data_IF_177429564200
#
_entry.id   IF_177429564200
#
_cell.length_a   1.000
_cell.length_b   1.000
_cell.length_c   1.000
_cell.angle_alpha   90.00
_cell.angle_beta   90.00
_cell.angle_gamma   90.00
#
_symmetry.space_group_name_H-M   'P 1'
#
loop_
_entity.id
_entity.type
_entity.pdbx_description
1 polymer ?
#
# COMPACT_ATOMS: atom_id res chain seq x y z
N UNK A 1 -5.63 13.14 -7.80
CA UNK A 1 -6.15 12.71 -6.52
C UNK A 1 -7.20 14.38 -6.79
N UNK A 2 -8.27 14.37 -7.03
CA UNK A 2 -9.17 16.11 -7.33
C UNK A 2 -9.43 16.70 -6.24
N UNK A 3 -9.16 16.17 -5.06
CA UNK A 3 -9.32 16.75 -3.51
C UNK A 3 -8.34 17.38 -2.68
N UNK A 4 -8.51 18.31 -2.57
CA UNK A 4 -7.59 18.99 -1.53
C UNK A 4 -7.81 18.57 -0.21
N UNK A 5 -7.10 19.11 1.15
CA UNK A 5 -6.75 18.17 2.44
C UNK A 5 -7.73 18.98 2.47
N UNK A 6 -7.61 20.73 2.21
CA UNK A 6 -8.36 21.81 2.90
C UNK A 6 -10.13 21.55 2.59
N UNK A 7 -10.14 21.29 1.65
CA UNK A 7 -11.96 20.84 0.47
C UNK A 7 -12.50 19.47 1.88
N UNK A 8 -11.27 18.74 2.04
CA UNK A 8 -11.80 17.14 2.57
C UNK A 8 -12.18 17.73 4.26
N UNK A 9 -11.60 18.62 4.51
CA UNK A 9 -10.84 19.00 6.00
C UNK A 9 -12.65 19.60 6.27
N UNK A 10 -13.00 20.46 5.62
CA UNK A 10 -13.89 21.54 5.57
C UNK A 10 -15.46 20.68 5.19
N UNK A 11 -15.37 19.49 4.30
CA UNK A 11 -16.50 18.25 4.27
C UNK A 11 -16.73 17.16 5.55
N UNK A 12 -15.80 17.14 6.44
CA UNK A 12 -15.52 16.27 7.24
C UNK A 12 -16.32 17.37 8.65
N UNK A 13 -15.97 18.89 8.49
CA UNK A 13 -16.41 19.60 9.66
C UNK A 13 -17.78 19.71 9.11
N UNK A 14 -18.08 19.98 7.98
CA UNK A 14 -20.03 20.17 8.26
C UNK A 14 -20.34 18.44 8.06
N UNK A 15 -19.77 17.46 8.58
CA UNK A 15 -20.36 16.23 8.64
C UNK A 15 -20.18 16.05 10.11
N UNK A 16 -19.96 17.03 10.72
CA UNK A 16 -19.74 17.10 12.48
C UNK A 16 -18.49 16.01 12.79
N UNK A 17 -17.42 15.61 12.04
CA UNK A 17 -16.80 14.43 12.26
C UNK A 17 -15.11 15.25 12.66
N UNK A 18 -14.57 14.79 13.80
CA UNK A 18 -13.66 15.70 14.11
C UNK A 18 -12.30 15.35 13.81
N UNK A 19 -11.56 16.25 12.71
CA UNK A 19 -10.41 15.97 11.91
C UNK A 19 -9.52 17.19 12.00
N UNK A 20 -7.94 16.66 12.50
CA UNK A 20 -7.42 18.04 12.39
C UNK A 20 -6.00 17.19 10.97
N UNK A 21 -5.21 18.59 10.64
CA UNK A 21 -3.79 17.99 10.18
C UNK A 21 -2.25 17.47 11.13
N UNK A 22 -2.30 16.62 10.32
CA UNK A 22 -1.24 15.90 10.60
C UNK A 22 0.32 16.57 10.30
N UNK A 23 0.94 17.20 11.33
CA UNK A 23 2.02 17.77 10.80
C UNK A 23 3.12 17.37 10.97
N UNK A 24 4.39 17.74 9.93
CA UNK A 24 4.74 16.96 8.59
C UNK A 24 4.49 15.82 7.66
N UNK A 25 3.37 15.90 7.78
CA UNK A 25 2.74 15.31 6.73
C UNK A 25 1.83 16.22 5.70
N UNK A 26 1.90 16.03 4.91
CA UNK A 26 1.19 17.26 4.04
C UNK A 26 0.02 16.87 3.51
N UNK A 27 -0.54 15.56 3.29
CA UNK A 27 -1.77 14.85 3.16
C UNK A 27 -2.72 14.22 4.12
N UNK A 28 -2.00 14.40 5.23
CA UNK A 28 -2.32 13.78 6.29
C UNK A 28 -3.26 14.31 7.06
N UNK A 29 -4.09 13.89 7.39
CA UNK A 29 -5.47 13.92 8.46
C UNK A 29 -5.98 13.09 9.44
N UNK A 30 -5.66 13.45 10.43
CA UNK A 30 -5.99 12.74 11.46
C UNK A 30 -7.15 12.66 11.87
N UNK A 31 -8.38 11.84 11.58
CA UNK A 31 -9.88 11.45 12.41
C UNK A 31 -9.57 10.77 13.89
N UNK A 32 -10.20 11.73 14.65
CA UNK A 32 -10.69 11.26 15.81
C UNK A 32 -12.41 11.05 16.22
N UNK A 33 -13.14 11.10 15.27
CA UNK A 33 -14.22 10.41 15.55
C UNK A 33 -15.53 10.96 14.47
N UNK A 34 -16.14 9.81 14.23
CA UNK A 34 -17.33 10.13 12.99
C UNK A 34 -17.59 8.51 12.64
N UNK A 35 -17.33 7.50 13.28
CA UNK A 35 -18.00 5.98 12.96
C UNK A 35 -17.51 5.44 11.93
N UNK A 36 -17.94 4.73 11.27
CA UNK A 36 -17.36 3.75 10.34
C UNK A 36 -16.65 4.41 9.80
N UNK A 37 -14.81 4.45 8.92
CA UNK A 37 -14.71 5.06 8.30
C UNK A 37 -15.31 5.07 6.29
N UNK A 38 -15.99 4.01 6.35
CA UNK A 38 -16.81 3.49 5.16
C UNK A 38 -18.08 5.17 4.62
N UNK A 39 -18.58 5.54 5.77
CA UNK A 39 -19.50 6.42 6.12
C UNK A 39 -19.10 7.62 5.90
N UNK A 40 -17.93 7.52 6.21
CA UNK A 40 -17.03 9.22 6.05
C UNK A 40 -17.47 10.34 4.24
N UNK A 41 -17.73 11.12 4.18
CA UNK A 41 -17.83 12.31 3.27
C UNK A 41 -16.45 11.84 2.72
N UNK A 42 -16.40 11.23 1.33
CA UNK A 42 -15.67 11.47 0.57
C UNK A 42 -14.81 10.09 0.32
N UNK A 43 -14.94 9.10 1.33
CA UNK A 43 -14.81 7.45 1.38
C UNK A 43 -14.78 7.14 0.30
N UNK A 44 -16.12 6.72 -0.27
CA UNK A 44 -16.95 6.32 -1.56
C UNK A 44 -16.12 7.05 -2.91
N UNK A 45 -16.12 8.23 -2.61
CA UNK A 45 -15.57 8.83 -4.17
C UNK A 45 -14.42 8.87 -4.19
N UNK A 46 -13.36 8.29 -3.00
CA UNK A 46 -11.98 7.99 -3.30
C UNK A 46 -11.32 9.35 -3.12
N UNK A 47 -11.57 9.95 -2.24
CA UNK A 47 -10.79 11.36 -1.92
C UNK A 47 -9.60 11.05 -0.62
N UNK A 48 -9.87 9.66 -0.12
CA UNK A 48 -8.81 9.40 0.91
C UNK A 48 -8.64 7.83 1.15
N UNK A 49 -8.08 7.66 1.72
CA UNK A 49 -7.71 6.51 2.57
C UNK A 49 -7.09 6.07 3.99
N UNK A 50 -6.99 5.26 4.49
CA UNK A 50 -6.80 4.96 5.50
C UNK A 50 -5.46 4.70 5.70
N UNK A 51 -4.38 5.20 6.44
CA UNK A 51 -2.87 4.53 6.34
C UNK A 51 -2.52 4.59 7.36
N UNK A 52 -1.51 3.68 8.34
CA UNK A 52 -1.05 4.36 9.47
C UNK A 52 0.48 5.34 8.97
N UNK A 53 1.00 6.52 9.86
CA UNK A 53 1.88 7.68 9.64
C UNK A 53 2.99 6.85 9.25
N UNK A 54 3.28 5.57 10.51
CA UNK A 54 4.89 4.93 9.59
C UNK A 54 4.42 4.31 8.13
N UNK A 55 3.30 3.84 7.74
CA UNK A 55 3.60 3.57 6.35
C UNK A 55 3.47 4.40 5.10
N UNK A 56 3.50 5.39 5.83
CA UNK A 56 3.07 6.73 4.64
C UNK A 56 4.70 7.25 4.59
N UNK A 57 5.56 7.48 5.99
CA UNK A 57 7.12 7.38 5.82
C UNK A 57 7.76 6.61 4.17
N UNK A 58 7.17 5.00 3.96
CA UNK A 58 7.56 4.73 2.93
C UNK A 58 7.65 4.91 1.98
N UNK A 59 6.40 5.60 1.81
CA UNK A 59 6.12 6.27 0.25
C UNK A 59 7.09 7.57 0.09
N UNK A 60 7.22 7.79 1.37
CA UNK A 60 8.10 9.65 1.01
C UNK A 60 9.57 9.11 0.92
N UNK A 61 10.07 7.93 1.35
CA UNK A 61 11.57 7.83 1.26
C UNK A 61 11.86 7.16 -0.04
N UNK A 62 10.59 6.23 -0.49
CA UNK A 62 10.83 6.01 -1.86
C UNK A 62 10.85 6.79 -2.87
N UNK A 63 10.14 7.96 -2.36
CA UNK A 63 9.86 9.21 -3.60
C UNK A 63 9.86 8.96 -4.99
N UNK A 64 9.03 8.33 -5.30
CA UNK A 64 8.77 7.68 -6.30
C UNK A 64 8.51 9.29 -7.70
N UNK A 65 8.62 8.89 -8.93
CA UNK A 65 8.57 10.07 -9.74
C UNK A 65 7.53 9.66 -10.55
N UNK A 66 7.04 10.43 -11.60
CA UNK A 66 6.09 10.55 -12.69
C UNK A 66 6.19 10.15 -13.71
N UNK A 67 5.90 9.08 -14.04
CA UNK A 67 6.38 8.11 -15.26
C UNK A 67 7.49 7.10 -14.91
N UNK A 68 7.36 6.82 -13.56
CA UNK A 68 8.64 5.18 -12.94
C UNK A 68 7.85 4.38 -13.50
N UNK A 69 7.97 3.32 -13.66
CA UNK A 69 7.89 1.59 -13.22
C UNK A 69 8.19 1.38 -11.70
N UNK A 70 7.01 0.98 -11.21
CA UNK A 70 7.31 0.06 -9.74
C UNK A 70 6.68 -1.05 -9.52
N UNK A 71 7.61 -1.80 -9.15
CA UNK A 71 7.42 -3.38 -8.70
C UNK A 71 7.03 -3.36 -7.01
N UNK A 72 6.18 -3.53 -6.69
CA UNK A 72 5.59 -3.67 -5.02
C UNK A 72 5.32 -5.25 -4.70
N UNK A 73 6.22 -5.98 -4.35
CA UNK A 73 6.53 -6.55 -3.42
C UNK A 73 5.58 -7.34 -2.26
N UNK A 74 4.61 -8.24 -2.01
CA UNK A 74 3.74 -8.62 -1.04
C UNK A 74 2.83 -7.27 -0.72
N UNK A 75 2.28 -6.35 -1.46
CA UNK A 75 1.58 -5.45 -1.73
C UNK A 75 0.41 -5.52 -1.03
N UNK A 76 -0.35 -6.07 -0.90
CA UNK A 76 -1.68 -6.35 -0.09
C UNK A 76 -1.39 -6.10 1.12
N UNK A 77 -2.83 -5.24 1.53
CA UNK A 77 -4.13 -4.73 1.09
C UNK A 77 -4.15 -4.12 -0.08
N UNK A 78 -2.86 -3.13 -0.31
CA UNK A 78 -2.32 -2.25 -1.22
C UNK A 78 -2.45 -0.33 -0.74
N UNK A 79 -2.15 -0.69 0.03
CA UNK A 79 -1.76 0.87 1.06
C UNK A 79 -0.79 1.67 0.71
N UNK A 80 0.42 0.86 0.72
CA UNK A 80 1.48 1.72 -0.03
C UNK A 80 1.40 1.27 -1.19
N UNK A 81 1.21 0.51 -2.33
CA UNK A 81 0.68 0.96 -3.77
C UNK A 81 -0.21 2.07 -3.56
N UNK A 82 -1.13 2.33 -3.62
CA UNK A 82 -1.97 3.61 -3.54
C UNK A 82 -1.33 4.41 -3.35
N UNK A 83 -0.82 4.88 -2.44
CA UNK A 83 0.40 6.23 -1.91
C UNK A 83 1.78 6.35 -2.93
N UNK A 84 2.12 5.36 -3.08
CA UNK A 84 3.32 4.97 -4.32
C UNK A 84 2.12 6.18 -5.79
N UNK A 85 0.83 5.30 -6.14
CA UNK A 85 0.76 6.08 -7.12
C UNK A 85 0.20 7.40 -6.72
N UNK A 86 -0.65 7.94 -5.84
CA UNK A 86 -0.45 9.27 -5.76
C UNK A 86 0.69 10.41 -5.46
N UNK A 87 1.99 9.75 -4.94
CA UNK A 87 2.81 10.39 -5.17
C UNK A 87 3.61 10.48 -6.11
N UNK A 88 3.16 9.64 -7.43
CA UNK A 88 3.52 9.51 -9.21
C UNK A 88 2.76 10.51 -9.94
N UNK A 89 1.26 10.99 -9.32
CA UNK A 89 0.36 12.21 -9.88
C UNK A 89 -0.17 10.89 -10.84
N UNK A 90 -0.27 9.55 -10.20
CA UNK A 90 -0.96 8.24 -11.57
C UNK A 90 -0.30 8.45 -12.33
N UNK A 91 1.16 8.62 -12.84
CA UNK A 91 1.72 8.54 -13.65
C UNK A 91 2.67 7.47 -13.89
N UNK A 92 2.98 6.80 -15.12
CA UNK A 92 3.85 5.51 -14.73
C UNK A 92 3.19 4.13 -14.72
N UNK A 93 3.56 3.61 -13.74
CA UNK A 93 3.16 2.16 -13.77
C UNK A 93 3.61 1.25 -12.31
N UNK A 94 2.89 0.64 -11.67
CA UNK A 94 3.20 -0.16 -10.83
C UNK A 94 3.06 -1.22 -10.78
N UNK A 95 3.43 -2.44 -10.48
CA UNK A 95 2.48 -3.74 -10.61
C UNK A 95 3.00 -4.33 -9.05
N UNK A 96 1.54 -4.60 -8.87
CA UNK A 96 1.82 -4.86 -7.16
C UNK A 96 1.24 -6.19 -7.46
N UNK A 97 2.52 -7.35 -6.94
CA UNK A 97 2.20 -8.36 -6.69
C UNK A 97 1.75 -9.13 -5.47
N UNK A 98 1.09 -9.94 -4.70
CA UNK A 98 0.88 -10.90 -3.67
C UNK A 98 0.57 -12.45 -4.19
N UNK A 99 1.34 -13.44 -3.00
CA UNK A 99 1.02 -14.64 -3.51
C UNK A 99 -0.60 -15.28 -3.14
N UNK A 100 -1.67 -13.95 -2.42
CA UNK A 100 -3.10 -15.12 -2.75
C UNK A 100 -4.15 -14.11 -3.21
N UNK A 101 -4.61 -14.94 -3.99
CA UNK A 101 -5.52 -14.21 -5.44
C UNK A 101 -6.56 -13.19 -4.60
N UNK A 102 -7.23 -13.42 -3.61
CA UNK A 102 -8.52 -12.79 -2.41
C UNK A 102 -8.04 -11.39 -2.04
N UNK A 103 -6.60 -11.46 -1.82
CA UNK A 103 -5.56 -10.21 -0.98
C UNK A 103 -5.29 -9.35 -2.48
N UNK A 104 -4.79 -9.59 -3.69
CA UNK A 104 -4.43 -9.08 -4.69
C UNK A 104 -6.30 -8.13 -5.53
N UNK A 105 -7.52 -9.22 -4.78
CA UNK A 105 -8.99 -8.62 -4.51
C UNK A 105 -8.36 -7.38 -4.38
N UNK A 106 -8.21 -7.43 -3.11
CA UNK A 106 -8.09 -5.92 -2.70
C UNK A 106 -7.52 -4.51 -2.42
N UNK A 107 -6.31 -4.82 -3.18
CA UNK A 107 -5.47 -3.97 -3.97
C UNK A 107 -5.94 -3.27 -5.07
N UNK A 108 -6.83 -4.51 -5.91
CA UNK A 108 -7.95 -3.81 -7.26
C UNK A 108 -8.80 -2.58 -6.55
N UNK A 109 -9.95 -3.65 -5.68
CA UNK A 109 -10.95 -2.71 -5.20
C UNK A 109 -10.13 -1.24 -4.28
N UNK A 110 -9.01 -1.27 -3.77
CA UNK A 110 -8.59 -0.35 -3.92
C UNK A 110 -8.54 0.94 -4.77
N UNK A 111 -7.65 -0.01 -5.27
CA UNK A 111 -7.05 1.16 -6.89
C UNK A 111 -8.00 1.25 -7.89
N UNK A 112 -9.54 0.63 -7.70
CA UNK A 112 -10.31 1.30 -8.07
C UNK A 112 -11.01 2.45 -7.59
N UNK A 113 -10.95 2.46 -6.41
CA UNK A 113 -12.28 3.39 -5.66
C UNK A 113 -11.25 4.59 -5.69
N UNK A 114 -9.72 4.53 -5.50
CA UNK A 114 -9.32 5.92 -5.69
C UNK A 114 -8.73 6.41 -7.22
N UNK A 115 -9.33 5.65 -8.11
CA UNK A 115 -9.44 5.88 -9.40
C UNK A 115 -7.66 5.61 -10.10
N UNK A 116 -6.92 5.06 -9.64
CA UNK A 116 -5.39 4.94 -9.83
C UNK A 116 -5.23 3.86 -10.94
N UNK A 117 -5.53 4.19 -12.50
CA UNK A 117 -5.56 3.01 -13.17
C UNK A 117 -4.20 2.66 -13.77
N UNK A 118 -3.29 3.25 -13.19
CA UNK A 118 -1.53 2.96 -13.30
C UNK A 118 -0.92 1.53 -12.51
N UNK A 119 -1.98 1.47 -11.39
CA UNK A 119 -2.05 0.53 -10.70
C UNK A 119 -2.26 -1.27 -11.71
N UNK A 120 -1.30 -2.29 -11.64
CA UNK A 120 -1.50 -3.68 -11.66
C UNK A 120 -1.35 -4.63 -11.13
N UNK A 121 -2.57 -5.07 -11.14
CA UNK A 121 -2.35 -6.22 -9.70
C UNK A 121 -2.31 -7.31 -10.28
N UNK A 122 -1.54 -8.65 -9.81
CA UNK A 122 -1.33 -10.07 -10.38
C UNK A 122 -0.72 -10.83 -9.06
N UNK A 123 -1.81 -11.95 -8.79
CA UNK A 123 -1.30 -13.06 -8.12
C UNK A 123 -0.34 -13.73 -8.53
N UNK A 124 1.14 -13.77 -7.85
CA UNK A 124 2.24 -14.74 -8.38
C UNK A 124 3.31 -14.46 -6.71
N UNK A 125 3.65 -15.79 -7.13
CA UNK A 125 5.15 -16.16 -5.87
C UNK A 125 6.09 -15.07 -6.05
N UNK A 126 6.31 -13.88 -5.26
CA UNK A 126 7.13 -13.03 -5.29
C UNK A 126 8.48 -13.84 -4.84
N UNK A 127 9.22 -14.87 -4.19
CA UNK A 127 9.64 -15.41 -3.82
C UNK A 127 10.54 -16.89 -5.62
N UNK A 128 10.02 -16.29 -6.69
CA UNK A 128 9.98 -16.81 -8.04
C UNK A 128 10.71 -15.84 -8.70
N UNK A 129 11.92 -15.85 -9.16
CA UNK A 129 12.17 -14.83 -10.09
C UNK A 129 11.59 -14.88 -11.55
N UNK A 130 11.50 -16.17 -11.90
CA UNK A 130 10.73 -16.34 -13.66
C UNK A 130 9.60 -15.98 -13.18
N UNK A 131 8.60 -16.05 -12.28
CA UNK A 131 7.10 -15.73 -12.31
C UNK A 131 7.20 -14.36 -12.17
N UNK A 132 8.07 -14.00 -11.48
CA UNK A 132 8.11 -12.39 -11.04
C UNK A 132 8.55 -11.42 -12.51
N UNK A 133 9.01 -12.20 -13.59
CA UNK A 133 9.16 -11.95 -14.91
C UNK A 133 8.57 -11.82 -16.13
N UNK A 134 7.89 -13.13 -15.92
CA UNK A 134 6.31 -13.26 -16.24
C UNK A 134 4.82 -12.36 -15.84
N UNK A 135 4.97 -11.98 -14.75
CA UNK A 135 4.17 -10.92 -13.78
C UNK A 135 4.62 -9.66 -14.73
N UNK A 136 5.67 -9.18 -15.11
CA UNK A 136 6.12 -7.85 -15.42
C UNK A 136 5.68 -7.97 -17.23
N UNK A 137 5.78 -8.98 -17.94
CA UNK A 137 5.74 -9.05 -19.37
C UNK A 137 4.18 -8.61 -19.50
N UNK A 138 3.27 -9.64 -18.58
CA UNK A 138 1.95 -9.48 -18.70
C UNK A 138 1.58 -8.04 -18.51
N UNK A 139 1.86 -7.13 -18.05
CA UNK A 139 1.74 -5.73 -17.89
C UNK A 139 2.81 -4.55 -18.89
N UNK A 140 3.13 -5.52 -19.88
CA UNK A 140 4.37 -4.66 -20.52
C UNK A 140 5.23 -3.72 -19.71
N UNK A 141 5.53 -4.01 -19.20
CA UNK A 141 6.67 -3.69 -18.20
C UNK A 141 7.88 -4.31 -18.13
N UNK A 142 9.11 -3.57 -18.20
CA UNK A 142 10.55 -4.06 -18.39
C UNK A 142 11.34 -4.10 -17.06
N UNK A 143 12.35 -3.78 -17.32
CA UNK A 143 12.93 -3.75 -15.71
C UNK A 143 12.67 -2.65 -14.84
N UNK A 144 11.51 -2.63 -13.89
CA UNK A 144 11.12 -1.90 -13.05
C UNK A 144 12.71 -0.61 -12.57
N UNK A 145 12.19 0.67 -12.42
CA UNK A 145 12.97 1.69 -11.56
C UNK A 145 13.31 1.73 -10.40
N UNK A 146 12.16 1.03 -9.96
CA UNK A 146 11.96 1.10 -8.49
C UNK A 146 11.10 -0.57 -8.16
N UNK A 147 12.08 -1.35 -7.03
CA UNK A 147 11.26 -2.26 -6.20
C UNK A 147 11.37 -1.77 -4.33
N UNK A 148 9.62 -1.66 -4.29
CA UNK A 148 9.22 -1.92 -2.79
C UNK A 148 9.19 -3.66 -2.39
N UNK A 149 9.93 -3.79 -1.85
CA UNK A 149 9.20 -5.24 -0.85
C UNK A 149 8.99 -4.88 0.86
N UNK A 150 7.55 -5.05 1.10
CA UNK A 150 7.11 -4.85 2.49
C UNK A 150 6.79 -6.46 3.18
N UNK A 151 8.01 -7.18 3.22
CA UNK A 151 7.94 -8.49 3.46
C UNK A 151 6.92 -8.99 4.37
N UNK A 152 6.54 -10.29 4.20
CA UNK A 152 5.75 -10.72 5.55
C UNK A 152 6.60 -10.49 6.72
N UNK A 153 6.60 -10.48 7.86
CA UNK A 153 6.99 -10.30 9.71
C UNK A 153 6.48 -10.89 10.45
N UNK A 154 6.86 -11.10 11.82
CA UNK A 154 6.88 -11.76 12.52
C UNK A 154 4.84 -10.46 13.34
N UNK A 155 5.08 -9.48 12.87
CA UNK A 155 4.26 -8.23 13.26
C UNK A 155 4.10 -8.10 14.54
N UNK A 156 5.68 -8.54 15.73
CA UNK A 156 5.45 -8.32 17.04
C UNK A 156 5.70 -6.74 17.63
N UNK A 157 5.79 -5.77 16.52
CA UNK A 157 5.69 -4.37 16.44
C UNK A 157 4.21 -3.77 16.36
N UNK A 158 3.64 -4.72 16.49
CA UNK A 158 1.87 -4.18 16.29
C UNK A 158 1.27 -5.18 17.48
N UNK A 159 1.88 -5.54 18.42
CA UNK A 159 0.86 -6.29 19.47
C UNK A 159 -0.30 -5.74 21.08
N UNK A 160 -0.11 -4.10 20.21
CA UNK A 160 -1.37 -3.18 20.30
C UNK A 160 -2.43 -3.52 19.95
N UNK A 161 -2.36 -3.78 18.76
CA UNK A 161 -3.40 -3.62 17.60
C UNK A 161 -4.33 -5.16 17.72
N UNK A 162 -2.61 -6.10 17.89
CA UNK A 162 -2.64 -7.20 17.12
C UNK A 162 -2.13 -8.30 18.37
N UNK A 163 -2.87 -8.83 19.69
CA UNK A 163 -2.62 -8.80 20.73
C UNK A 163 -2.65 -10.60 20.92
N UNK A 164 -3.01 -11.39 19.96
CA UNK A 164 -2.97 -12.83 18.85
C UNK A 164 -1.43 -13.26 18.40
N UNK A 165 -0.84 -11.70 18.14
CA UNK A 165 0.44 -12.46 17.76
C UNK A 165 1.25 -12.44 19.04
N UNK A 166 1.14 -13.06 20.18
CA UNK A 166 2.01 -12.71 21.29
C UNK A 166 2.26 -14.21 21.14
N UNK A 167 1.34 -15.39 20.52
CA UNK A 167 1.32 -17.04 20.27
C UNK A 167 2.14 -16.84 19.33
N UNK A 168 2.92 -16.19 18.84
CA UNK A 168 3.89 -16.85 17.82
C UNK A 168 5.27 -17.20 18.65
N UNK A 169 5.83 -18.45 18.20
CA UNK A 169 6.63 -19.22 18.71
C UNK A 169 7.61 -18.96 17.58
N UNK A 170 9.47 -19.51 18.14
CA UNK A 170 10.45 -18.92 17.44
C UNK A 170 10.75 -19.50 16.09
N UNK A 171 10.23 -20.59 16.00
CA UNK A 171 10.21 -21.50 14.56
C UNK A 171 8.94 -20.54 13.88
N UNK A 172 7.90 -20.38 13.86
CA UNK A 172 7.17 -19.34 13.25
C UNK A 172 8.29 -18.12 12.47
N UNK A 173 8.68 -17.54 13.73
CA UNK A 173 10.11 -16.21 13.28
C UNK A 173 11.47 -16.72 12.17
N UNK A 174 11.64 -18.11 12.48
CA UNK A 174 13.10 -18.51 11.43
C UNK A 174 11.90 -18.65 10.26
N UNK A 175 11.14 -19.44 10.17
CA UNK A 175 10.31 -19.45 8.73
C UNK A 175 9.93 -18.20 7.52
N UNK A 176 9.98 -17.31 8.84
CA UNK A 176 9.24 -15.56 8.23
C UNK A 176 11.11 -15.15 7.85
N UNK A 177 12.10 -15.52 8.27
CA UNK A 177 13.50 -14.91 7.52
C UNK A 177 13.70 -15.35 6.98
N UNK A 178 13.36 -16.64 6.30
CA UNK A 178 13.94 -17.95 5.31
C UNK A 178 12.97 -16.88 4.04
N UNK A 179 11.94 -17.04 4.17
CA UNK A 179 10.85 -16.32 3.38
C UNK A 179 11.47 -14.90 3.03
N UNK A 180 12.20 -13.84 4.06
CA UNK A 180 12.07 -12.65 3.75
C UNK A 180 13.32 -12.86 2.65
N UNK A 181 14.59 -13.60 3.11
CA UNK A 181 15.71 -13.99 2.44
C UNK A 181 15.35 -14.23 0.58
N UNK A 182 14.66 -15.30 0.96
CA UNK A 182 13.80 -15.32 -0.96
C UNK A 182 13.45 -14.74 -1.54
N UNK A 183 12.38 -13.79 -0.91
CA UNK A 183 11.89 -12.71 -1.60
C UNK A 183 13.02 -11.65 -1.80
N UNK A 184 14.13 -11.20 -1.06
CA UNK A 184 14.93 -10.20 -1.24
C UNK A 184 15.96 -10.47 -2.30
N UNK A 185 16.23 -12.16 -2.50
CA UNK A 185 16.77 -12.44 -3.97
C UNK A 185 16.24 -12.76 -4.66
N UNK A 186 15.18 -12.35 -5.26
CA UNK A 186 14.21 -12.88 -6.14
C UNK A 186 13.63 -11.02 -6.53
N UNK A 187 13.57 -10.68 -5.95
CA UNK A 187 14.01 -9.04 -6.46
C UNK A 187 15.21 -8.62 -6.62
N UNK A 188 16.18 -8.78 -6.48
CA UNK A 188 17.79 -8.30 -7.09
C UNK A 188 17.85 -9.16 -8.86
N UNK A 189 17.26 -10.10 -8.57
CA UNK A 189 17.60 -10.72 -10.23
C UNK A 189 16.41 -10.47 -11.41
#
# INVERSE_FOLDING_TARGET
LEVSREDLLDSLDAAEVSAEVVEGFPEAIAIHSGGAVTALPGFSEGAFTVQDPAAQLIGYLAAPKAGQHILDLCAAPGGKTTHLAELMGGQGKILAVDLHPHRVGLIKQHAKRLNLSCIKADATDGTDPQLLRVALERVSMGQPDAIILDAPCSGLGTLRRNPELRSKNRADVRELVELQRSLLDAAQT
#
